data_IF_373267435860
#
_entry.id   IF_373267435860
#
_cell.length_a   1.000
_cell.length_b   1.000
_cell.length_c   1.000
_cell.angle_alpha   90.00
_cell.angle_beta   90.00
_cell.angle_gamma   90.00
#
_symmetry.space_group_name_H-M   'P 1'
#
loop_
_entity.id
_entity.type
_entity.pdbx_description
1 polymer ?
#
# COMPACT_ATOMS: atom_id res chain seq x y z
N UNK A 1 -11.04 -6.84 14.75
CA UNK A 1 -10.11 -5.27 14.02
C UNK A 1 -9.65 -5.01 12.97
N UNK A 2 -9.22 -3.58 13.26
CA UNK A 2 -8.85 -3.18 12.26
C UNK A 2 -7.76 -2.74 11.70
N UNK A 3 -6.93 -2.67 10.74
CA UNK A 3 -5.48 -2.19 10.53
C UNK A 3 -5.57 -1.17 9.39
N UNK A 4 -4.74 0.47 9.92
CA UNK A 4 -4.61 1.27 8.93
C UNK A 4 -3.51 1.51 8.36
N UNK A 5 -3.29 1.11 6.80
CA UNK A 5 -1.45 1.14 6.38
C UNK A 5 -1.42 2.26 4.95
N UNK A 6 -0.90 3.07 5.74
CA UNK A 6 -0.23 3.98 4.44
C UNK A 6 1.02 3.43 3.81
N UNK A 7 0.70 3.71 2.16
CA UNK A 7 1.37 3.26 1.64
C UNK A 7 2.81 3.39 1.80
N UNK A 8 3.96 2.85 1.49
CA UNK A 8 5.47 2.96 1.51
C UNK A 8 5.93 4.07 0.27
N UNK A 9 6.60 4.55 0.74
CA UNK A 9 7.80 5.83 0.15
C UNK A 9 7.14 5.65 -1.44
N UNK A 10 6.62 6.71 -2.39
CA UNK A 10 6.56 6.19 -3.38
C UNK A 10 7.33 7.59 -3.77
N UNK A 11 7.82 7.22 -5.62
CA UNK A 11 8.81 8.17 -6.02
C UNK A 11 8.40 10.15 -5.83
N UNK A 12 7.13 10.27 -5.86
CA UNK A 12 6.80 11.67 -6.05
C UNK A 12 7.21 12.37 -4.64
N UNK A 13 7.29 10.97 -3.50
CA UNK A 13 7.38 11.50 -1.98
C UNK A 13 9.16 12.11 -1.89
N UNK A 14 9.81 11.64 -2.85
CA UNK A 14 11.26 12.33 -2.91
C UNK A 14 11.55 13.41 -3.17
N UNK A 15 10.63 13.35 -4.47
CA UNK A 15 10.93 14.65 -4.97
C UNK A 15 9.94 16.30 -4.59
N UNK A 16 9.43 15.99 -3.33
CA UNK A 16 8.27 17.16 -2.65
C UNK A 16 7.21 17.26 -3.49
N UNK A 17 6.98 16.90 -4.88
CA UNK A 17 5.51 17.28 -5.57
C UNK A 17 4.45 16.61 -4.91
N UNK A 18 3.44 17.23 -4.74
CA UNK A 18 1.75 16.92 -4.78
C UNK A 18 1.64 15.97 -5.72
N UNK A 19 1.79 14.65 -5.64
CA UNK A 19 0.83 13.93 -6.76
C UNK A 19 -0.51 13.42 -6.93
N UNK A 20 -1.05 13.86 -6.24
CA UNK A 20 -2.42 13.59 -5.66
C UNK A 20 -2.60 12.03 -6.77
N UNK A 21 -3.49 12.07 -7.56
CA UNK A 21 -3.84 10.91 -8.15
C UNK A 21 -3.02 10.85 -9.45
N UNK A 22 -2.24 11.60 -9.61
CA UNK A 22 -1.21 11.23 -10.81
C UNK A 22 -1.11 9.66 -11.30
N UNK A 23 -1.45 9.03 -12.53
CA UNK A 23 -0.45 7.64 -12.63
C UNK A 23 0.44 7.60 -12.75
N UNK A 24 1.09 6.24 -12.63
CA UNK A 24 2.19 5.30 -12.79
C UNK A 24 3.09 5.74 -11.71
N UNK A 25 3.08 6.56 -10.95
CA UNK A 25 3.88 6.52 -9.48
C UNK A 25 3.73 5.51 -8.19
N UNK A 26 4.98 4.64 -8.94
CA UNK A 26 5.24 3.49 -7.79
C UNK A 26 6.14 3.72 -6.57
N UNK A 27 6.15 2.59 -6.01
CA UNK A 27 6.79 2.69 -4.45
C UNK A 27 8.38 3.09 -5.15
N UNK A 28 9.42 3.65 -4.54
CA UNK A 28 10.39 2.90 -4.30
C UNK A 28 11.15 1.78 -3.91
N UNK A 29 12.17 1.68 -3.87
CA UNK A 29 13.22 0.61 -3.46
C UNK A 29 12.75 0.53 -1.73
N UNK A 30 12.94 1.73 -1.28
CA UNK A 30 12.97 1.92 0.36
C UNK A 30 11.40 1.79 0.90
N UNK A 31 10.28 1.96 -0.12
CA UNK A 31 9.05 1.84 -0.47
C UNK A 31 8.63 0.44 0.18
N UNK A 32 9.36 -0.23 -0.89
CA UNK A 32 8.77 -1.88 -0.94
C UNK A 32 9.30 -2.66 -0.06
N UNK A 33 10.55 -2.15 0.85
CA UNK A 33 11.19 -2.62 1.46
C UNK A 33 10.13 -2.28 3.07
N UNK A 34 10.09 -1.59 3.31
CA UNK A 34 8.56 -0.63 4.11
C UNK A 34 7.33 -1.49 3.76
N UNK A 35 7.09 -1.98 2.30
CA UNK A 35 5.75 -2.83 2.49
C UNK A 35 6.39 -4.46 3.17
N UNK A 36 7.74 -4.41 2.84
CA UNK A 36 7.71 -6.11 3.16
C UNK A 36 8.01 -6.02 4.89
N UNK A 37 7.80 -5.24 5.49
CA UNK A 37 8.42 -5.30 7.04
C UNK A 37 7.26 -5.16 7.73
N UNK A 38 6.41 -4.12 6.96
CA UNK A 38 4.84 -3.89 7.54
C UNK A 38 4.40 -5.67 7.33
N UNK A 39 4.26 -6.40 6.33
CA UNK A 39 3.98 -7.55 5.57
C UNK A 39 4.20 -8.34 6.52
N UNK A 40 5.63 -8.34 7.37
CA UNK A 40 5.81 -9.13 8.55
C UNK A 40 5.63 -9.20 9.40
N UNK A 41 5.43 -8.01 9.80
CA UNK A 41 5.00 -7.83 11.49
C UNK A 41 3.75 -8.37 11.50
N UNK A 42 2.41 -8.14 10.56
CA UNK A 42 1.27 -8.90 10.11
C UNK A 42 0.43 -9.92 10.21
N UNK A 43 1.81 -10.61 9.59
CA UNK A 43 1.30 -12.17 9.41
C UNK A 43 1.06 -12.67 10.30
N UNK A 44 1.29 -12.92 11.52
CA UNK A 44 0.70 -13.64 12.45
C UNK A 44 -0.28 -13.28 13.31
N UNK A 45 -1.03 -12.13 12.90
CA UNK A 45 -2.62 -11.60 13.28
C UNK A 45 -4.17 -12.30 12.50
N UNK A 46 -3.37 -13.24 11.32
CA UNK A 46 -4.60 -13.70 11.11
C UNK A 46 -5.47 -12.92 9.94
N UNK A 47 -4.69 -12.03 9.39
CA UNK A 47 -5.59 -10.92 8.19
C UNK A 47 -6.14 -11.70 7.32
N UNK A 48 -7.77 -11.66 7.19
CA UNK A 48 -8.90 -12.27 6.64
C UNK A 48 -8.89 -11.32 5.35
N UNK A 49 -8.74 -10.20 5.30
CA UNK A 49 -9.18 -9.10 3.75
C UNK A 49 -7.62 -8.30 4.12
N UNK A 50 -7.85 -7.55 2.86
CA UNK A 50 -7.11 -6.39 2.44
C UNK A 50 -8.08 -5.52 1.58
N UNK A 51 -8.32 -4.71 2.11
CA UNK A 51 -8.83 -3.57 0.72
C UNK A 51 -7.72 -2.04 0.81
N UNK A 52 -7.77 -1.87 -0.78
CA UNK A 52 -6.41 -0.70 -0.80
C UNK A 52 -7.21 -0.05 -2.04
N UNK A 53 -6.98 1.51 -2.10
CA UNK A 53 -7.43 2.38 -3.55
C UNK A 53 -6.68 2.11 -4.51
N UNK A 54 -7.47 2.35 -5.52
CA UNK A 54 -6.54 1.66 -7.24
C UNK A 54 -5.32 2.68 -7.28
N UNK A 55 -5.06 3.20 -6.50
CA UNK A 55 -3.80 4.32 -6.87
C UNK A 55 -2.70 3.20 -6.53
N UNK A 56 -1.82 2.94 -7.80
CA UNK A 56 -0.47 2.33 -7.86
C UNK A 56 0.34 1.95 -6.49
N UNK A 57 1.02 2.78 -5.76
CA UNK A 57 1.67 2.98 -4.56
C UNK A 57 0.71 1.93 -3.62
N UNK A 58 -0.11 2.49 -3.30
CA UNK A 58 -1.44 1.43 -2.14
C UNK A 58 -1.43 0.50 -2.69
N UNK A 59 -1.94 0.25 -3.78
CA UNK A 59 -2.08 -1.13 -4.18
C UNK A 59 -0.81 -2.27 -4.45
N UNK A 60 0.55 -1.86 -4.72
CA UNK A 60 1.29 -2.20 -4.77
C UNK A 60 2.16 -2.82 -3.27
N UNK A 61 1.77 -1.92 -2.38
CA UNK A 61 2.17 -2.14 -0.86
C UNK A 61 0.89 -2.84 -0.36
N UNK A 62 -0.14 -3.13 -0.83
CA UNK A 62 -1.14 -3.90 -0.45
C UNK A 62 -0.87 -5.58 -1.13
N UNK A 63 -0.35 -5.48 -2.18
CA UNK A 63 0.00 -7.02 -2.81
C UNK A 63 1.16 -7.21 -2.14
N UNK A 64 2.47 -6.40 -1.65
CA UNK A 64 3.18 -6.90 -0.94
C UNK A 64 3.08 -7.39 0.22
N UNK A 65 2.53 -6.52 0.97
CA UNK A 65 1.56 -7.09 2.01
C UNK A 65 0.57 -8.34 2.14
N UNK A 66 0.13 -8.77 0.99
CA UNK A 66 -0.98 -9.74 0.86
C UNK A 66 -0.21 -10.65 0.90
N UNK A 67 1.18 -10.94 -0.10
CA UNK A 67 1.93 -12.12 -0.19
C UNK A 67 2.42 -12.63 1.01
N UNK A 68 2.27 -11.88 2.16
CA UNK A 68 3.05 -12.20 3.63
C UNK A 68 1.51 -12.91 4.47
N UNK A 69 0.64 -12.37 4.00
CA UNK A 69 -0.65 -13.07 4.72
C UNK A 69 -1.52 -14.04 4.02
N UNK A 70 -0.64 -14.29 2.53
CA UNK A 70 -1.88 -15.33 1.82
C UNK A 70 -3.30 -14.73 1.72
N UNK A 71 -3.22 -13.64 1.37
CA UNK A 71 -4.51 -12.52 1.16
C UNK A 71 -4.63 -11.68 -0.01
N UNK A 72 -5.26 -12.10 -1.04
CA UNK A 72 -5.32 -10.75 -1.78
C UNK A 72 -5.86 -10.02 -1.62
N UNK A 73 -5.19 -8.95 -2.21
CA UNK A 73 -5.95 -7.25 -1.48
C UNK A 73 -7.20 -7.06 -2.97
N UNK A 74 -8.50 -6.59 -2.41
CA UNK A 74 -9.30 -6.20 -3.32
C UNK A 74 -9.30 -4.62 -3.27
N UNK A 75 -9.17 -3.91 -4.67
CA UNK A 75 -9.34 -2.79 -4.85
C UNK A 75 -11.03 -2.02 -4.58
N UNK A 76 -11.18 -0.83 -3.79
CA UNK A 76 -12.12 0.20 -3.27
C UNK A 76 -11.95 1.56 -3.72
N UNK A 77 -12.13 1.91 -4.78
CA UNK A 77 -12.43 3.20 -5.39
C UNK A 77 -12.95 4.35 -4.09
N UNK A 78 -13.67 3.91 -2.98
CA UNK A 78 -13.86 4.92 -2.15
C UNK A 78 -13.05 5.02 -0.90
N UNK A 79 -11.82 4.58 -1.20
CA UNK A 79 -10.55 4.79 -0.21
C UNK A 79 -9.60 5.57 -1.09
N UNK A 80 -10.18 6.25 -2.15
CA UNK A 80 -9.31 6.99 -2.76
C UNK A 80 -8.65 8.37 -2.01
N UNK A 81 -7.76 8.88 -1.60
CA UNK A 81 -7.23 10.60 -1.02
C UNK A 81 -8.31 11.58 -1.54
N UNK A 82 -8.69 12.54 -0.68
CA UNK A 82 -8.98 13.85 -0.79
C UNK A 82 -8.38 14.42 -2.11
N UNK A 83 -8.88 15.33 -2.49
CA UNK A 83 -8.50 16.48 -3.68
C UNK A 83 -7.66 17.43 -2.83
#
# INVERSE_FOLDING_TARGET
MIIFLRHGQAENNTKKILAGRTPGINLTEQGKEQAEQAGEMIKSLNISKIYSSPIDRAMQTAEIVGKHCDVKPISDDRLIELD
#
